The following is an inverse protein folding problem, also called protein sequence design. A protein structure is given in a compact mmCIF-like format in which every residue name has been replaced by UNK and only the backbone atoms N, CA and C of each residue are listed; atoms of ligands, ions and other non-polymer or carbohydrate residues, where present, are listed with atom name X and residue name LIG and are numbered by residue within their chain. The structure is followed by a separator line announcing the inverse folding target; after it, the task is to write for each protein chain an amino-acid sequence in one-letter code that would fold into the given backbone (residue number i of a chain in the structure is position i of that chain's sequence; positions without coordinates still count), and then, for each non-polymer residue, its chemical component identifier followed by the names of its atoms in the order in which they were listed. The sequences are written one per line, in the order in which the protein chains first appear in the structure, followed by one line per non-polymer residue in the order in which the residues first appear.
data_IF_406105344067
#
_entry.id   IF_406105344067
#
_cell.length_a   1.000
_cell.length_b   1.000
_cell.length_c   1.000
_cell.angle_alpha   90.00
_cell.angle_beta   90.00
_cell.angle_gamma   90.00
#
_symmetry.space_group_name_H-M   'P 1'
#
loop_
_entity.id
_entity.type
_entity.pdbx_description
1 polymer ?
#
# COMPACT_ATOMS: atom_id res chain seq x y z
N UNK A 1 -27.97 8.89 -12.28
CA UNK A 1 -27.06 9.49 -11.18
C UNK A 1 -26.00 7.86 -11.43
N UNK A 2 -24.82 8.20 -11.76
CA UNK A 2 -23.62 7.12 -11.63
C UNK A 2 -23.30 7.04 -9.86
N UNK A 3 -23.98 5.94 -9.29
CA UNK A 3 -23.45 5.68 -7.71
C UNK A 3 -21.83 5.25 -8.29
N UNK A 4 -20.87 6.04 -8.10
CA UNK A 4 -19.62 5.64 -8.48
C UNK A 4 -19.47 4.48 -7.25
N UNK A 5 -19.03 3.28 -7.74
CA UNK A 5 -19.06 1.87 -6.52
C UNK A 5 -18.00 2.55 -5.56
N UNK A 6 -18.22 2.89 -4.09
CA UNK A 6 -17.45 2.50 -3.20
C UNK A 6 -16.03 1.85 -3.44
N UNK A 7 -14.99 2.48 -3.99
CA UNK A 7 -14.15 2.11 -4.07
C UNK A 7 -13.47 0.65 -2.95
N UNK A 8 -14.29 -0.61 -3.70
CA UNK A 8 -13.69 -1.53 -2.51
C UNK A 8 -12.16 -1.61 -1.88
N UNK A 9 -12.44 -1.86 -0.91
CA UNK A 9 -10.83 -1.16 0.00
C UNK A 9 -10.41 -2.72 -0.30
N UNK A 10 -10.29 -3.32 -1.51
CA UNK A 10 -9.35 -4.20 -1.89
C UNK A 10 -8.50 -4.47 -0.76
N UNK A 11 -8.31 -5.33 0.03
CA UNK A 11 -6.51 -5.64 0.59
C UNK A 11 -5.43 -5.71 -0.66
N UNK A 12 -5.97 -5.02 -2.10
CA UNK A 12 -5.11 -4.88 -2.99
C UNK A 12 -4.18 -3.52 -2.57
N UNK A 13 -2.93 -3.17 -2.56
CA UNK A 13 -2.67 -1.78 -3.32
C UNK A 13 -2.37 -1.70 -4.64
N UNK A 14 -3.16 -0.64 -5.29
CA UNK A 14 -3.00 0.10 -6.41
C UNK A 14 -1.49 0.69 -7.00
N UNK A 15 -0.72 -0.37 -7.34
CA UNK A 15 0.80 0.65 -7.71
C UNK A 15 0.36 1.67 -8.85
N UNK A 16 -0.33 1.29 -9.45
CA UNK A 16 -0.71 2.41 -10.46
C UNK A 16 -1.36 3.82 -9.63
N UNK A 17 -1.85 3.31 -8.85
CA UNK A 17 -3.00 4.65 -8.49
C UNK A 17 -1.57 5.34 -7.18
N UNK A 18 -0.92 6.47 -8.28
CA UNK A 18 -0.56 7.25 -6.33
C UNK A 18 -0.49 8.26 -5.37
N UNK A 19 -1.93 8.40 -5.71
CA UNK A 19 -2.04 8.43 -4.01
C UNK A 19 -2.60 7.38 -3.47
N UNK A 20 -2.94 6.25 -3.14
CA UNK A 20 -2.73 5.46 -2.28
C UNK A 20 -1.51 4.73 -2.09
N UNK A 21 -0.18 4.77 -3.05
CA UNK A 21 0.75 4.87 -2.42
C UNK A 21 1.42 6.01 -1.54
N UNK A 22 1.39 6.89 -2.14
CA UNK A 22 1.04 8.09 -1.38
C UNK A 22 1.22 8.35 0.43
N UNK A 23 -0.33 7.69 0.34
CA UNK A 23 -1.02 7.76 1.72
C UNK A 23 -0.22 6.77 2.77
N UNK A 24 -0.37 5.32 1.89
CA UNK A 24 0.48 4.18 2.91
C UNK A 24 1.76 3.96 3.07
N UNK A 25 2.51 5.16 2.17
CA UNK A 25 4.52 5.32 2.61
C UNK A 25 4.16 6.28 3.24
N UNK A 26 3.12 7.50 3.94
CA UNK A 26 3.54 8.24 4.80
C UNK A 26 2.64 7.63 6.30
N UNK A 27 1.62 6.62 5.75
CA UNK A 27 1.23 5.70 7.27
C UNK A 27 2.54 5.24 7.87
N UNK A 28 3.21 4.18 6.99
CA UNK A 28 4.39 3.57 7.22
C UNK A 28 5.58 4.13 7.43
N UNK A 29 5.42 5.23 7.46
CA UNK A 29 6.98 6.44 7.74
C UNK A 29 8.13 5.29 7.36
N UNK A 30 7.92 4.76 5.66
CA UNK A 30 8.82 4.57 5.12
C UNK A 30 9.48 5.41 4.03
N UNK A 31 10.81 5.66 4.07
CA UNK A 31 11.79 5.78 2.64
C UNK A 31 10.96 5.01 1.18
N UNK A 32 11.03 5.72 0.10
CA UNK A 32 10.48 5.48 -1.29
C UNK A 32 11.52 3.87 -1.35
N UNK A 33 13.06 3.75 -1.11
CA UNK A 33 13.10 2.43 -1.37
C UNK A 33 13.22 1.27 0.03
N UNK A 34 12.50 1.67 0.77
CA UNK A 34 12.11 0.52 1.75
C UNK A 34 10.83 0.07 1.71
N UNK A 35 10.02 1.22 0.90
CA UNK A 35 8.43 1.11 0.16
C UNK A 35 8.47 0.08 -0.49
N UNK A 36 9.22 0.39 -1.60
CA UNK A 36 9.68 -0.65 -2.60
C UNK A 36 10.24 -1.84 -2.10
N UNK A 37 11.16 -2.37 -1.77
CA UNK A 37 11.68 -3.28 -1.37
C UNK A 37 10.55 -4.04 -0.11
N UNK A 38 9.67 -3.18 0.31
CA UNK A 38 8.60 -4.01 0.83
C UNK A 38 7.41 -5.02 -0.09
N UNK A 39 6.92 -4.46 -0.76
CA UNK A 39 6.21 -3.95 -2.21
C UNK A 39 6.54 -5.35 -2.65
N UNK A 40 8.05 -5.63 -2.77
CA UNK A 40 9.08 -6.60 -3.99
C UNK A 40 8.56 -8.02 -2.73
N UNK A 41 8.45 -7.68 -1.75
CA UNK A 41 8.51 -8.99 -1.04
C UNK A 41 7.81 -9.20 -0.49
N UNK A 42 6.25 -8.60 -0.77
CA UNK A 42 4.97 -8.71 0.25
C UNK A 42 3.98 -8.74 -0.98
N UNK A 43 4.45 -8.37 -2.00
CA UNK A 43 3.43 -8.18 -3.14
C UNK A 43 2.52 -7.20 -3.17
N UNK A 44 1.22 -7.05 -3.63
CA UNK A 44 0.30 -5.93 -3.77
C UNK A 44 -0.45 -5.77 -2.28
N UNK A 45 -0.57 -7.17 -1.44
CA UNK A 45 -1.32 -6.84 -0.20
C UNK A 45 -1.37 -6.60 0.29
N UNK A 46 -1.83 -4.70 0.51
CA UNK A 46 -2.12 -4.35 1.49
C UNK A 46 -1.50 -4.45 3.21
N UNK A 47 -2.16 -5.67 4.07
CA UNK A 47 -1.78 -6.31 5.04
C UNK A 47 -0.61 -6.97 4.94
N UNK A 48 0.17 -7.45 3.99
CA UNK A 48 1.00 -7.76 3.83
C UNK A 48 2.29 -7.12 4.02
N UNK A 49 2.09 -5.90 3.33
CA UNK A 49 3.01 -4.74 3.40
C UNK A 49 3.19 -3.97 4.59
N UNK A 50 1.82 -3.84 5.43
CA UNK A 50 1.97 -3.69 6.81
C UNK A 50 2.50 -4.31 7.47
N UNK A 51 2.42 -5.56 7.49
CA UNK A 51 2.57 -6.84 8.85
C UNK A 51 4.44 -6.58 8.52
N UNK A 52 5.27 -6.56 6.75
CA UNK A 52 6.45 -6.70 7.02
C UNK A 52 7.23 -5.24 7.03
N UNK A 53 6.44 -4.10 6.75
CA UNK A 53 6.89 -2.71 7.19
C UNK A 53 7.02 -2.80 8.72
N UNK A 54 5.93 -3.72 10.02
CA UNK A 54 6.29 -3.51 11.10
C UNK A 54 7.24 -4.46 11.60
N UNK A 55 7.63 -5.35 10.95
CA UNK A 55 8.58 -6.26 10.83
C UNK A 55 10.46 -5.61 10.61
N UNK A 56 10.42 -4.34 9.97
CA UNK A 56 11.30 -3.80 9.43
C UNK A 56 11.68 -2.63 10.11
N UNK A 57 10.97 -1.89 11.63
CA UNK A 57 11.44 -1.13 12.66
C UNK A 57 12.30 -1.79 14.00
#
# INVERSE_FOLDING_TARGET
MNRQKPVDFSNSLNLANKVQVKILRRRLKLSDEQFRSVVRKSGSSISAIIKESASLK
#
